data_IF_540653494710
#
_entry.id   IF_540653494710
#
_cell.length_a   1.000
_cell.length_b   1.000
_cell.length_c   1.000
_cell.angle_alpha   90.00
_cell.angle_beta   90.00
_cell.angle_gamma   90.00
#
_symmetry.space_group_name_H-M   'P 1'
#
loop_
_entity.id
_entity.type
_entity.pdbx_description
1 polymer ?
#
# COMPACT_ATOMS: atom_id res chain seq x y z
N UNK A 1 17.62 11.61 -9.91
CA UNK A 1 16.47 9.94 -9.68
C UNK A 1 15.88 10.42 -8.77
N UNK A 2 16.28 10.03 -7.36
CA UNK A 2 14.69 9.59 -6.21
C UNK A 2 13.90 10.91 -6.50
N UNK A 3 13.84 12.40 -6.58
CA UNK A 3 12.81 13.21 -6.92
C UNK A 3 11.87 12.65 -8.34
N UNK A 4 12.64 12.16 -9.42
CA UNK A 4 12.22 12.03 -10.21
C UNK A 4 11.27 10.47 -10.17
N UNK A 5 11.78 9.43 -9.54
CA UNK A 5 10.90 8.17 -9.24
C UNK A 5 9.57 8.38 -8.23
N UNK A 6 9.89 9.43 -7.43
CA UNK A 6 8.56 9.38 -6.62
C UNK A 6 7.87 10.23 -7.18
N UNK A 7 8.30 11.27 -7.97
CA UNK A 7 6.94 11.78 -8.92
C UNK A 7 6.52 10.89 -9.94
N UNK A 8 6.81 10.15 -10.48
CA UNK A 8 6.51 9.19 -11.31
C UNK A 8 5.49 8.30 -10.55
N UNK A 9 6.37 7.59 -9.23
CA UNK A 9 5.40 6.89 -8.24
C UNK A 9 4.14 7.74 -8.03
N UNK A 10 3.71 8.79 -7.83
CA UNK A 10 3.10 9.79 -6.97
C UNK A 10 1.91 9.56 -8.30
N UNK A 11 2.36 10.05 -9.54
CA UNK A 11 1.68 9.25 -10.75
C UNK A 11 1.00 8.55 -10.90
N UNK A 12 1.12 7.69 -10.56
CA UNK A 12 0.91 6.09 -10.70
C UNK A 12 0.05 5.79 -9.26
N UNK A 13 0.66 6.45 -8.24
CA UNK A 13 0.20 6.12 -6.91
C UNK A 13 -0.17 7.26 -6.04
N UNK A 14 -1.06 8.07 -5.68
CA UNK A 14 -0.76 9.24 -5.18
C UNK A 14 -0.81 8.83 -3.79
N UNK A 15 -1.35 8.10 -3.32
CA UNK A 15 -0.54 7.57 -1.27
C UNK A 15 0.91 7.87 -1.30
N UNK A 16 1.50 7.53 -2.20
CA UNK A 16 3.05 7.91 -2.06
C UNK A 16 3.41 9.11 -1.97
N UNK A 17 2.59 10.06 -2.44
CA UNK A 17 2.89 11.56 -1.70
C UNK A 17 3.27 11.46 0.00
N UNK A 18 2.64 10.67 0.52
CA UNK A 18 2.77 10.45 2.09
C UNK A 18 4.10 10.22 2.56
N UNK A 19 5.37 9.76 1.17
CA UNK A 19 6.67 9.48 1.79
C UNK A 19 7.68 10.86 1.46
N UNK A 20 6.93 11.90 0.79
CA UNK A 20 7.72 13.31 1.16
C UNK A 20 8.31 13.37 2.33
N UNK A 21 7.88 13.37 3.14
CA UNK A 21 8.32 13.78 4.74
C UNK A 21 10.03 12.60 5.29
N UNK A 22 10.04 11.80 4.72
CA UNK A 22 11.05 10.66 4.46
C UNK A 22 11.98 11.56 4.00
N UNK A 23 12.00 11.92 2.86
CA UNK A 23 13.38 13.04 2.12
C UNK A 23 13.65 13.97 2.57
N UNK A 24 12.47 14.91 3.29
CA UNK A 24 12.65 16.15 3.55
C UNK A 24 13.54 15.98 4.92
N UNK A 25 13.21 14.83 5.90
CA UNK A 25 13.35 14.68 7.33
C UNK A 25 15.12 13.95 6.61
N UNK A 26 15.74 13.14 5.77
CA UNK A 26 16.81 12.65 5.36
C UNK A 26 17.87 13.93 5.11
N UNK A 27 17.33 14.92 4.27
CA UNK A 27 17.96 16.48 3.51
C UNK A 27 18.54 17.21 4.67
N UNK A 28 17.23 17.60 5.64
CA UNK A 28 17.09 18.33 7.07
C UNK A 28 18.29 17.63 7.76
N UNK A 29 17.96 16.86 8.22
CA UNK A 29 19.72 15.82 8.83
C UNK A 29 20.51 15.74 8.46
N UNK A 30 21.52 16.40 7.46
CA UNK A 30 22.70 15.77 6.46
C UNK A 30 23.17 16.83 7.48
N UNK A 31 24.93 16.45 7.28
CA UNK A 31 25.50 17.22 7.68
C UNK A 31 26.67 17.78 6.62
N UNK A 32 26.35 18.33 5.39
CA UNK A 32 26.42 18.69 4.22
C UNK A 32 26.32 20.34 4.77
N UNK A 33 27.09 20.93 3.70
CA UNK A 33 27.47 22.15 4.07
C UNK A 33 26.23 22.97 2.96
N UNK A 34 25.61 24.45 3.47
CA UNK A 34 24.56 24.84 2.48
C UNK A 34 24.63 24.44 1.11
N UNK A 35 25.55 25.08 0.56
CA UNK A 35 25.41 24.87 -1.38
C UNK A 35 25.14 23.20 -1.39
N UNK A 36 26.05 22.33 -0.69
CA UNK A 36 25.48 21.20 -1.14
C UNK A 36 24.35 20.52 -0.97
N UNK A 37 23.39 20.97 0.51
CA UNK A 37 22.22 20.90 0.68
C UNK A 37 21.25 21.04 -0.16
N UNK A 38 21.41 22.50 -1.12
CA UNK A 38 20.34 23.04 -1.35
C UNK A 38 20.47 22.46 -2.82
N UNK A 39 21.82 22.11 -3.34
CA UNK A 39 21.96 21.41 -4.85
C UNK A 39 20.94 19.81 -4.54
N UNK A 40 21.12 19.20 -3.59
CA UNK A 40 20.55 18.06 -3.21
C UNK A 40 18.85 17.95 -2.92
N UNK A 41 18.55 19.26 -2.68
CA UNK A 41 16.89 19.88 -2.53
C UNK A 41 16.17 20.57 -4.13
N UNK A 42 17.55 20.73 -4.59
CA UNK A 42 16.64 21.12 -6.09
C UNK A 42 16.90 20.27 -6.53
N UNK A 43 18.20 18.82 -6.74
CA UNK A 43 17.83 17.28 -8.00
C UNK A 43 16.98 17.03 -7.35
N UNK A 44 16.21 16.76 -6.34
CA UNK A 44 15.29 16.05 -5.88
C UNK A 44 13.96 16.86 -5.96
N UNK A 45 13.96 17.89 -5.75
CA UNK A 45 12.18 18.95 -5.62
C UNK A 45 12.33 19.56 -7.55
N UNK A 46 13.19 19.61 -8.00
CA UNK A 46 12.72 20.19 -9.26
C UNK A 46 11.89 18.60 -10.39
N UNK A 47 12.26 17.81 -10.51
CA UNK A 47 11.70 16.78 -11.32
C UNK A 47 10.49 15.57 -10.56
N UNK A 48 10.30 16.17 -9.27
CA UNK A 48 9.29 16.11 -8.78
C UNK A 48 8.13 17.02 -9.00
N UNK A 49 8.58 18.77 -8.62
CA UNK A 49 7.30 19.25 -9.13
C UNK A 49 7.01 19.43 -10.76
N UNK A 50 8.14 19.00 -11.30
CA UNK A 50 7.63 18.90 -13.00
C UNK A 50 7.03 18.19 -13.09
N UNK A 51 6.74 16.94 -12.78
CA UNK A 51 5.75 15.63 -12.54
C UNK A 51 4.71 16.48 -11.95
N UNK A 52 4.30 16.78 -10.68
CA UNK A 52 3.72 17.23 -9.92
C UNK A 52 2.57 18.18 -11.33
N UNK A 53 3.13 19.34 -11.74
CA UNK A 53 2.64 20.05 -12.38
C UNK A 53 2.08 19.88 -13.61
N UNK A 54 2.92 18.50 -14.28
CA UNK A 54 2.07 17.55 -15.65
C UNK A 54 0.68 16.79 -15.24
N UNK A 55 1.13 16.72 -13.95
CA UNK A 55 -0.30 15.69 -13.51
C UNK A 55 -1.30 17.09 -13.35
N UNK A 56 -0.95 17.88 -12.68
CA UNK A 56 -2.20 18.70 -12.34
C UNK A 56 -2.86 19.63 -14.02
N UNK A 57 -1.64 19.66 -14.67
CA UNK A 57 -2.45 19.95 -16.07
C UNK A 57 -3.40 19.09 -16.75
N UNK A 58 -2.60 17.74 -16.62
CA UNK A 58 -3.29 16.96 -17.07
C UNK A 58 -4.80 16.62 -16.47
N UNK A 59 -4.94 16.49 -15.26
CA UNK A 59 -5.91 16.59 -14.45
C UNK A 59 -6.90 17.63 -15.26
N UNK A 60 -6.37 19.45 -14.90
CA UNK A 60 -7.32 20.35 -15.51
C UNK A 60 -7.98 20.30 -16.81
N UNK A 61 -7.05 19.61 -17.77
CA UNK A 61 -7.51 19.21 -18.92
C UNK A 61 -8.76 18.45 -18.81
N UNK A 62 -8.57 17.43 -18.41
CA UNK A 62 -9.54 16.10 -18.16
C UNK A 62 -10.68 16.37 -17.46
N UNK A 63 -10.72 16.92 -16.08
CA UNK A 63 -11.83 16.76 -15.31
C UNK A 63 -12.32 18.50 -14.89
N UNK A 64 -11.54 19.76 -15.76
CA UNK A 64 -11.65 20.80 -15.28
C UNK A 64 -11.49 21.82 -13.92
N UNK A 65 -10.32 20.35 -13.16
CA UNK A 65 -9.45 20.86 -11.51
C UNK A 65 -8.51 19.92 -11.72
N UNK A 66 -7.60 20.71 -11.12
CA UNK A 66 -5.92 20.22 -11.19
C UNK A 66 -6.01 19.24 -10.47
N UNK A 67 -6.56 19.26 -9.14
CA UNK A 67 -6.99 18.41 -7.98
C UNK A 67 -7.45 17.40 -8.01
N UNK A 68 -8.05 16.73 -9.00
CA UNK A 68 -9.28 15.73 -9.02
C UNK A 68 -8.27 14.51 -10.11
N UNK A 69 -8.49 13.79 -9.20
CA UNK A 69 -7.99 12.13 -9.16
C UNK A 69 -9.30 11.38 -10.14
N UNK A 70 -10.08 11.52 -10.50
CA UNK A 70 -11.45 10.98 -11.46
C UNK A 70 -12.14 10.12 -10.83
N UNK A 71 -12.40 10.31 -9.28
CA UNK A 71 -13.14 9.53 -8.11
C UNK A 71 -14.40 10.02 -8.05
N UNK A 72 -14.87 11.13 -8.56
CA UNK A 72 -16.19 11.84 -8.45
C UNK A 72 -16.94 11.22 -9.69
N UNK A 73 -16.53 10.68 -11.11
CA UNK A 73 -16.67 10.16 -12.16
C UNK A 73 -16.47 9.05 -12.04
N UNK A 74 -16.37 8.09 -10.92
CA UNK A 74 -16.72 6.79 -10.84
C UNK A 74 -18.31 6.45 -10.73
N UNK A 75 -18.71 5.87 -12.05
CA UNK A 75 -20.02 5.16 -11.08
C UNK A 75 -19.62 3.69 -10.83
N UNK A 76 -19.73 3.65 -9.52
CA UNK A 76 -19.68 2.86 -8.57
C UNK A 76 -20.91 2.33 -7.25
N UNK A 77 -21.29 1.15 -7.41
CA UNK A 77 -22.30 1.07 -6.28
C UNK A 77 -22.10 1.51 -4.90
N UNK A 78 -20.99 1.72 -5.00
CA UNK A 78 -20.95 1.99 -3.35
C UNK A 78 -20.91 3.97 -3.10
N UNK A 79 -21.30 4.75 -4.35
CA UNK A 79 -21.23 5.57 -3.99
C UNK A 79 -22.02 6.15 -2.77
N UNK A 80 -23.32 5.54 -2.74
CA UNK A 80 -23.55 5.96 -1.41
C UNK A 80 -22.69 6.15 -0.31
N UNK A 81 -21.86 5.26 -0.17
CA UNK A 81 -21.20 5.46 1.25
C UNK A 81 -19.64 6.42 1.31
N UNK A 82 -19.66 6.39 -0.34
CA UNK A 82 -18.60 7.59 -0.27
C UNK A 82 -19.35 9.41 -0.20
N UNK A 83 -20.27 9.32 -0.66
CA UNK A 83 -21.31 10.66 -0.53
C UNK A 83 -21.86 10.76 1.01
N UNK A 84 -22.13 9.73 1.85
CA UNK A 84 -22.32 9.36 3.48
C UNK A 84 -21.22 9.65 4.19
N UNK A 85 -19.87 9.56 3.23
CA UNK A 85 -18.68 9.62 4.55
C UNK A 85 -18.02 10.08 3.75
N UNK A 86 -17.44 10.24 2.69
CA UNK A 86 -16.68 10.59 2.05
C UNK A 86 -15.60 9.55 1.42
N UNK A 87 -14.44 10.07 1.18
CA UNK A 87 -13.66 8.83 -0.26
C UNK A 87 -12.52 8.24 1.20
N UNK A 88 -12.12 8.85 1.94
CA UNK A 88 -11.21 8.73 3.09
C UNK A 88 -12.00 9.38 4.28
N UNK A 89 -12.07 8.25 5.25
CA UNK A 89 -12.45 8.84 6.58
C UNK A 89 -11.76 7.34 7.76
N UNK A 90 -11.27 7.72 8.90
CA UNK A 90 -10.80 7.04 9.89
C UNK A 90 -11.98 6.30 10.13
N UNK A 91 -13.46 5.91 10.11
CA UNK A 91 -14.47 5.08 10.31
C UNK A 91 -13.88 3.77 9.42
N UNK A 92 -13.56 4.18 8.46
CA UNK A 92 -13.04 2.95 7.43
C UNK A 92 -11.97 1.78 7.86
N UNK A 93 -11.31 2.41 9.10
CA UNK A 93 -9.70 1.98 9.48
C UNK A 93 -10.47 0.07 10.14
N UNK A 94 -11.29 0.19 10.93
CA UNK A 94 -11.76 -1.09 11.48
C UNK A 94 -11.96 -2.51 10.50
N UNK A 95 -12.29 -1.77 9.50
CA UNK A 95 -13.04 -2.31 8.74
C UNK A 95 -11.83 -3.14 7.64
N UNK A 96 -10.89 -2.15 7.09
CA UNK A 96 -9.83 -2.14 6.05
C UNK A 96 -8.84 -2.78 7.31
N UNK A 97 -8.55 -2.73 8.64
CA UNK A 97 -7.94 -3.73 9.86
C UNK A 97 -7.93 -4.88 9.84
N UNK A 98 -9.31 -4.98 9.47
CA UNK A 98 -10.19 -6.77 9.87
C UNK A 98 -9.35 -7.56 8.24
N UNK A 99 -9.51 -6.87 7.20
CA UNK A 99 -9.17 -7.61 6.27
C UNK A 99 -7.29 -7.75 5.96
N UNK A 100 -6.79 -6.44 7.09
CA UNK A 100 -5.30 -6.61 7.02
C UNK A 100 -4.50 -7.64 7.46
N UNK A 101 -5.14 -8.02 9.29
CA UNK A 101 -4.78 -8.98 9.94
C UNK A 101 -5.55 -10.15 9.99
N UNK A 102 -7.12 -10.49 9.19
CA UNK A 102 -8.35 -11.27 10.01
C UNK A 102 -8.24 -12.00 8.49
N UNK A 103 -8.35 -11.40 7.21
CA UNK A 103 -8.40 -12.17 6.10
C UNK A 103 -7.85 -13.56 5.84
N UNK A 104 -8.72 -14.55 6.42
CA UNK A 104 -8.26 -15.88 5.87
C UNK A 104 -8.84 -16.72 5.10
N UNK A 105 -8.46 -17.73 4.99
CA UNK A 105 -9.35 -18.24 3.39
C UNK A 105 -10.14 -19.46 4.78
N UNK A 106 -11.41 -19.94 3.89
CA UNK A 106 -12.28 -20.72 4.92
C UNK A 106 -12.87 -21.53 4.09
N UNK A 107 -13.63 -22.65 4.48
CA UNK A 107 -13.85 -23.59 3.75
C UNK A 107 -15.08 -23.39 2.59
N UNK A 108 -15.11 -23.83 1.74
CA UNK A 108 -16.20 -24.00 0.81
C UNK A 108 -16.53 -25.20 0.53
N UNK A 109 -17.43 -25.08 -0.46
CA UNK A 109 -18.10 -26.84 -0.79
C UNK A 109 -16.64 -27.73 -1.81
N UNK A 110 -16.14 -27.19 -2.25
CA UNK A 110 -14.66 -27.84 -3.08
C UNK A 110 -13.38 -27.33 -2.71
N UNK A 111 -13.54 -27.05 -1.52
CA UNK A 111 -11.86 -26.46 -0.43
C UNK A 111 -11.95 -25.41 0.10
N UNK A 112 -10.62 -24.94 0.07
CA UNK A 112 -10.25 -23.60 0.85
C UNK A 112 -10.94 -22.67 -0.12
N UNK A 113 -11.36 -21.66 0.28
CA UNK A 113 -11.96 -20.02 -0.74
C UNK A 113 -11.18 -19.04 0.08
N UNK A 114 -10.69 -17.78 -0.85
CA UNK A 114 -10.13 -16.69 -0.57
C UNK A 114 -11.60 -16.07 -0.70
N UNK A 115 -11.90 -14.60 0.03
CA UNK A 115 -12.79 -13.77 -0.09
C UNK A 115 -12.14 -12.95 -1.07
N UNK A 116 -12.77 -12.15 -1.86
CA UNK A 116 -12.27 -11.17 -2.73
C UNK A 116 -11.95 -9.65 -2.27
N UNK A 117 -12.21 -9.48 -1.08
CA UNK A 117 -11.48 -8.40 0.28
C UNK A 117 -9.97 -9.02 0.37
N UNK A 118 -9.70 -10.18 0.34
CA UNK A 118 -7.97 -10.13 0.22
C UNK A 118 -7.84 -10.98 1.40
N UNK A 119 -6.28 -11.51 1.30
CA UNK A 119 -5.76 -12.38 2.54
C UNK A 119 -5.08 -11.48 3.38
N UNK A 120 -4.32 -11.92 4.65
CA UNK A 120 -4.15 -10.84 5.56
C UNK A 120 -2.37 -10.70 5.34
N UNK A 121 -1.96 -9.59 5.65
CA UNK A 121 -0.77 -9.37 4.98
C UNK A 121 0.86 -10.56 5.73
N UNK A 122 0.34 -10.83 6.82
CA UNK A 122 0.96 -11.82 7.89
C UNK A 122 0.82 -13.03 6.77
N UNK A 123 -0.09 -13.77 6.10
CA UNK A 123 -0.32 -14.59 5.39
C UNK A 123 0.72 -14.71 4.46
N UNK A 124 0.36 -13.71 3.65
CA UNK A 124 1.25 -12.99 2.61
C UNK A 124 2.17 -13.17 2.56
N UNK A 125 2.88 -12.52 3.38
CA UNK A 125 4.42 -11.33 3.62
C UNK A 125 4.12 -11.77 5.18
N UNK A 126 4.78 -12.76 5.31
CA UNK A 126 5.19 -13.17 6.53
C UNK A 126 6.10 -12.50 7.41
N UNK A 127 7.35 -12.51 6.27
CA UNK A 127 9.29 -11.52 6.36
C UNK A 127 8.62 -10.28 6.63
N UNK A 128 7.52 -9.47 6.50
CA UNK A 128 7.19 -8.11 6.66
C UNK A 128 7.24 -7.97 8.16
N UNK A 129 6.90 -9.41 9.22
CA UNK A 129 6.96 -9.59 10.79
C UNK A 129 8.60 -8.93 11.13
N UNK A 130 9.47 -9.18 10.95
CA UNK A 130 11.02 -8.72 10.69
C UNK A 130 11.00 -7.37 10.96
N UNK A 131 10.42 -6.25 10.62
CA UNK A 131 10.78 -5.20 10.75
C UNK A 131 9.75 -4.83 11.82
N UNK A 132 9.13 -5.67 12.89
CA UNK A 132 8.47 -5.02 13.72
C UNK A 132 9.65 -5.22 15.24
N UNK A 133 10.56 -5.96 14.91
CA UNK A 133 11.94 -6.32 16.02
C UNK A 133 13.61 -5.91 15.74
N UNK A 134 13.36 -5.07 15.15
CA UNK A 134 15.25 -4.68 14.41
C UNK A 134 15.90 -5.35 15.78
N UNK A 135 17.18 -5.64 15.30
CA UNK A 135 18.21 -5.11 16.55
C UNK A 135 18.75 -4.02 17.03
N UNK A 136 18.14 -2.99 16.00
CA UNK A 136 18.75 -1.52 15.82
C UNK A 136 17.69 -0.95 15.70
N UNK A 137 16.65 0.15 16.64
CA UNK A 137 16.37 1.18 16.26
C UNK A 137 16.97 2.25 15.76
N UNK A 138 17.84 2.56 14.75
CA UNK A 138 18.18 3.60 14.27
C UNK A 138 17.31 4.98 14.06
N UNK A 139 17.74 6.21 13.45
CA UNK A 139 17.27 6.82 13.11
C UNK A 139 16.42 6.62 11.73
N UNK A 140 16.99 6.15 10.54
CA UNK A 140 16.49 5.42 9.37
C UNK A 140 15.85 4.41 10.04
N UNK A 141 15.54 3.94 10.33
CA UNK A 141 14.69 2.63 10.96
C UNK A 141 13.24 3.40 11.17
N UNK A 142 13.23 4.44 12.69
CA UNK A 142 12.21 4.91 12.64
C UNK A 142 11.84 5.81 11.54
N UNK A 143 12.45 6.29 11.05
CA UNK A 143 12.18 7.16 9.92
C UNK A 143 11.58 6.18 8.86
N UNK A 144 11.41 5.03 8.74
CA UNK A 144 11.25 4.28 7.36
C UNK A 144 10.11 3.21 7.81
N UNK A 145 9.46 3.23 9.33
CA UNK A 145 8.95 2.53 10.02
C UNK A 145 7.51 3.62 9.99
N UNK A 146 7.64 4.80 10.29
CA UNK A 146 6.83 6.31 10.50
C UNK A 146 6.13 6.36 8.89
N UNK A 147 7.30 6.47 7.86
CA UNK A 147 6.64 6.61 6.35
C UNK A 147 6.04 5.45 6.40
N UNK A 148 6.11 4.09 6.21
CA UNK A 148 5.63 2.96 6.02
C UNK A 148 3.95 3.22 6.37
N UNK A 149 3.89 4.08 7.76
CA UNK A 149 2.50 3.85 8.35
C UNK A 149 1.85 5.37 7.96
N UNK A 150 2.73 6.27 7.72
CA UNK A 150 1.87 7.15 6.32
C UNK A 150 1.58 6.87 5.44
N UNK A 151 2.35 6.02 4.37
CA UNK A 151 2.16 5.54 3.06
C UNK A 151 0.78 4.82 3.09
N UNK A 152 0.31 3.74 4.26
CA UNK A 152 -0.51 3.00 4.98
C UNK A 152 -1.55 3.28 5.25
N UNK A 153 -1.53 5.04 5.69
CA UNK A 153 -3.15 5.86 6.40
C UNK A 153 -3.99 5.89 5.21
N UNK A 154 -3.83 6.36 3.86
CA UNK A 154 -4.53 6.77 3.22
C UNK A 154 -5.25 5.73 2.44
N UNK A 155 -4.66 4.21 1.80
CA UNK A 155 -5.28 2.91 1.69
C UNK A 155 -6.08 2.61 2.64
N UNK A 156 -5.80 2.57 4.48
CA UNK A 156 -6.21 1.75 5.66
C UNK A 156 -7.32 3.02 5.98
N UNK A 157 -7.92 3.96 5.89
CA UNK A 157 -8.87 4.93 5.79
C UNK A 157 -9.98 5.40 4.23
N UNK A 158 -9.44 4.45 3.60
CA UNK A 158 -10.06 4.34 2.09
C UNK A 158 -11.36 3.61 2.55
N UNK A 159 -12.56 4.34 1.78
CA UNK A 159 -13.92 3.76 1.61
C UNK A 159 -14.15 2.20 1.41
N UNK A 160 -12.70 1.59 0.64
CA UNK A 160 -12.76 0.47 -0.10
C UNK A 160 -11.78 -0.51 0.52
N UNK A 161 -11.76 -1.78 0.65
CA UNK A 161 -10.30 -2.68 1.69
C UNK A 161 -9.87 -2.99 0.41
N UNK A 162 -9.22 -2.79 -0.84
CA UNK A 162 -8.85 -2.81 -2.19
C UNK A 162 -9.91 -4.00 -2.93
N UNK A 163 -11.01 -4.28 -2.47
CA UNK A 163 -11.78 -5.10 -3.60
C UNK A 163 -11.95 -5.19 -5.03
N UNK A 164 -11.69 -5.67 -5.68
CA UNK A 164 -11.26 -6.66 -5.81
C UNK A 164 -9.62 -7.36 -6.00
N UNK A 165 -9.27 -8.14 -5.14
CA UNK A 165 -7.80 -8.52 -4.80
C UNK A 165 -7.75 -9.90 -4.04
N UNK A 166 -6.59 -10.57 -4.22
CA UNK A 166 -5.63 -11.84 -3.99
C UNK A 166 -5.19 -11.42 -2.47
N UNK A 167 -4.00 -11.02 -2.34
CA UNK A 167 -3.75 -10.50 -1.29
C UNK A 167 -3.68 -8.64 -0.61
N UNK A 168 -3.26 -8.20 0.18
CA UNK A 168 -2.96 -6.76 0.55
C UNK A 168 -2.87 -5.68 -0.18
N UNK A 169 -3.16 -5.69 -1.82
CA UNK A 169 -2.92 -4.55 -2.73
C UNK A 169 -2.07 -3.51 -2.80
N UNK A 170 -3.14 -2.45 -1.22
CA UNK A 170 -2.20 -1.15 -1.24
C UNK A 170 -1.29 -1.62 0.28
N UNK A 171 -0.78 -2.72 0.24
CA UNK A 171 0.72 -3.12 0.81
C UNK A 171 2.10 -2.83 0.04
N UNK A 172 1.33 -2.63 -1.28
CA UNK A 172 2.60 -2.43 -2.61
C UNK A 172 3.06 -1.21 -2.13
N UNK A 173 2.61 -0.20 -1.87
CA UNK A 173 2.41 1.50 -1.51
C UNK A 173 3.78 1.55 -0.46
N UNK A 174 3.73 1.15 0.80
CA UNK A 174 4.35 1.19 1.73
C UNK A 174 6.09 -0.15 2.14
N UNK A 175 5.57 -1.02 0.92
CA UNK A 175 6.24 -2.07 1.12
C UNK A 175 7.70 -2.02 1.38
N UNK A 176 7.85 -0.82 0.49
CA UNK A 176 9.47 -0.42 0.64
C UNK A 176 10.02 0.14 1.37
N UNK A 177 9.64 0.62 2.03
CA UNK A 177 9.61 1.10 3.61
C UNK A 177 10.11 -0.09 4.61
N UNK A 178 8.72 -0.42 4.53
CA UNK A 178 8.84 -2.02 5.51
C UNK A 178 9.91 -2.97 5.11
N UNK A 179 10.61 -3.09 3.91
CA UNK A 179 11.80 -3.60 3.41
C UNK A 179 12.83 -2.91 4.18
N UNK A 180 13.09 -1.45 3.82
CA UNK A 180 14.52 -0.70 4.24
C UNK A 180 14.35 -0.51 5.91
N UNK A 181 12.91 -1.17 6.65
CA UNK A 181 13.26 -0.95 8.05
C UNK A 181 13.62 -2.59 8.65
N UNK A 182 13.58 -3.33 7.64
CA UNK A 182 14.52 -4.85 8.04
C UNK A 182 15.81 -5.11 7.31
N UNK A 183 15.75 -4.24 6.49
CA UNK A 183 17.96 -3.95 6.18
C UNK A 183 17.99 -3.25 6.98
N UNK A 184 17.83 -1.96 7.36
CA UNK A 184 18.18 -0.89 8.36
C UNK A 184 18.42 -1.47 10.10
N UNK A 185 17.44 -2.18 10.62
CA UNK A 185 17.32 -2.67 11.38
C UNK A 185 18.21 -3.71 12.00
N UNK A 186 18.58 -4.13 11.07
CA UNK A 186 20.67 -5.12 11.39
C UNK A 186 19.91 -6.54 11.94
N UNK A 187 18.72 -7.01 11.61
CA UNK A 187 18.35 -8.53 12.42
C UNK A 187 19.02 -9.36 11.54
N UNK A 188 19.61 -10.81 11.70
CA UNK A 188 20.44 -11.50 11.18
C UNK A 188 18.75 -12.23 10.27
N UNK A 189 19.00 -12.53 9.34
CA UNK A 189 18.13 -13.40 8.22
C UNK A 189 18.43 -14.80 7.95
N UNK A 190 18.05 -15.19 9.38
CA UNK A 190 18.46 -16.66 9.36
C UNK A 190 17.18 -17.56 8.58
N UNK A 191 17.21 -18.83 8.74
CA UNK A 191 16.37 -19.88 8.06
C UNK A 191 15.09 -19.35 8.27
N UNK A 192 14.75 -18.93 9.06
CA UNK A 192 12.88 -18.40 9.38
C UNK A 192 12.99 -17.56 8.45
N UNK A 193 13.51 -16.71 8.12
CA UNK A 193 13.60 -15.21 7.19
C UNK A 193 12.87 -15.83 6.19
N UNK A 194 14.09 -16.74 5.31
CA UNK A 194 14.01 -17.10 4.02
C UNK A 194 13.06 -18.06 3.68
N UNK A 195 12.19 -18.56 4.95
CA UNK A 195 11.11 -19.77 5.03
C UNK A 195 9.87 -18.36 4.69
N UNK A 196 9.91 -17.83 5.68
CA UNK A 196 8.87 -16.70 5.57
C UNK A 196 8.53 -16.37 4.04
N UNK A 197 10.05 -15.74 3.28
CA UNK A 197 10.00 -14.77 2.25
C UNK A 197 10.16 -15.92 0.76
N UNK A 198 10.30 -17.11 1.51
CA UNK A 198 9.97 -18.27 0.35
C UNK A 198 8.56 -18.19 0.34
N UNK A 199 7.77 -18.71 1.66
CA UNK A 199 6.38 -19.15 1.46
C UNK A 199 5.55 -18.01 1.14
N UNK A 200 5.95 -16.43 1.04
CA UNK A 200 5.31 -15.20 0.54
C UNK A 200 5.70 -15.49 -1.42
N UNK A 201 6.49 -15.76 -1.59
CA UNK A 201 7.03 -15.99 -2.95
C UNK A 201 5.52 -17.04 -3.77
N UNK A 202 5.37 -17.90 -2.92
CA UNK A 202 4.79 -19.29 -3.29
C UNK A 202 3.23 -18.75 -3.53
N UNK A 203 2.77 -18.20 -2.17
CA UNK A 203 1.33 -17.68 -2.11
C UNK A 203 1.10 -16.57 -2.73
N UNK A 204 1.95 -15.31 -2.95
CA UNK A 204 1.97 -14.55 -4.29
C UNK A 204 1.96 -14.49 -5.34
N UNK A 205 3.11 -16.49 -6.10
CA UNK A 205 2.73 -16.68 -6.82
C UNK A 205 1.45 -17.41 -7.48
N UNK A 206 0.74 -18.01 -6.37
CA UNK A 206 -0.62 -18.88 -6.86
C UNK A 206 -1.30 -17.71 -6.85
N UNK A 207 -1.58 -16.36 -6.36
CA UNK A 207 -2.44 -15.23 -6.39
C UNK A 207 -2.05 -14.90 -7.92
N UNK A 208 -0.91 -14.43 -8.30
CA UNK A 208 -0.68 -14.28 -9.43
C UNK A 208 -0.87 -15.21 -10.35
N UNK A 209 -1.24 -16.12 -10.46
CA UNK A 209 -2.01 -17.76 -11.59
C UNK A 209 -3.03 -17.64 -11.22
N UNK A 210 -3.55 -17.40 -10.11
CA UNK A 210 -5.22 -18.03 -10.18
C UNK A 210 -5.89 -16.81 -10.43
N UNK A 211 -5.83 -15.82 -9.73
CA UNK A 211 -6.59 -14.46 -9.13
C UNK A 211 -6.97 -13.92 -11.03
N UNK A 212 -8.47 -14.09 -11.27
CA UNK A 212 -9.19 -13.23 -12.13
C UNK A 212 -9.06 -13.86 -13.36
N UNK A 213 -8.57 -15.46 -13.05
CA UNK A 213 -8.36 -16.23 -14.50
C UNK A 213 -9.22 -17.40 -14.43
N UNK A 214 -9.88 -17.30 -15.97
CA UNK A 214 -10.92 -18.52 -16.10
C UNK A 214 -10.38 -19.95 -15.70
N UNK A 215 -11.29 -20.68 -15.08
CA UNK A 215 -11.13 -21.95 -14.38
C UNK A 215 -10.76 -21.93 -12.81
N UNK A 216 -10.69 -20.51 -12.34
CA UNK A 216 -9.99 -20.78 -11.30
C UNK A 216 -10.91 -19.96 -10.51
N UNK A 217 -12.24 -19.57 -10.75
CA UNK A 217 -13.22 -18.61 -10.16
C UNK A 217 -13.57 -19.54 -8.77
N UNK A 218 -13.82 -21.22 -8.39
CA UNK A 218 -13.83 -21.66 -7.17
C UNK A 218 -13.14 -21.41 -6.43
N UNK A 219 -12.00 -20.94 -6.18
CA UNK A 219 -10.48 -20.30 -5.13
C UNK A 219 -11.18 -19.17 -4.70
N UNK A 220 -12.46 -18.56 -5.06
CA UNK A 220 -12.42 -16.87 -4.86
C UNK A 220 -13.73 -17.07 -4.72
N UNK A 221 -13.96 -16.53 -3.41
CA UNK A 221 -15.46 -15.89 -2.94
C UNK A 221 -15.72 -14.40 -3.50
N UNK A 222 -16.97 -13.70 -4.20
CA UNK A 222 -16.90 -13.01 -4.42
C UNK A 222 -18.40 -12.28 -3.91
N UNK A 223 -18.72 -11.73 -3.16
CA UNK A 223 -19.69 -10.52 -2.41
C UNK A 223 -20.18 -9.72 -3.18
N UNK A 224 -20.54 -9.21 -4.11
CA UNK A 224 -21.25 -7.75 -4.94
C UNK A 224 -21.83 -6.89 -3.75
N UNK A 225 -21.86 -7.43 -2.57
CA UNK A 225 -22.25 -6.57 -1.64
C UNK A 225 -21.08 -5.57 -1.20
N UNK A 226 -19.92 -6.57 -1.00
CA UNK A 226 -19.07 -6.21 -0.44
C UNK A 226 -19.05 -6.28 1.72
N UNK A 227 -20.49 -6.57 1.34
CA UNK A 227 -20.55 -6.78 3.21
C UNK A 227 -19.69 -7.58 3.92
N UNK A 228 -19.20 -8.75 2.99
CA UNK A 228 -19.06 -9.90 3.66
C UNK A 228 -17.49 -10.19 3.71
N UNK A 229 -17.32 -9.76 5.10
CA UNK A 229 -16.15 -9.90 5.23
C UNK A 229 -14.66 -10.90 5.57
N UNK A 230 -15.66 -12.07 5.34
CA UNK A 230 -15.54 -13.30 5.70
C UNK A 230 -15.83 -15.19 5.12
N UNK A 231 -16.24 -15.80 5.80
CA UNK A 231 -16.77 -16.88 5.24
C UNK A 231 -18.45 -16.50 5.09
N UNK A 232 -19.45 -16.51 4.24
CA UNK A 232 -20.90 -16.16 3.86
C UNK A 232 -21.32 -16.58 5.69
N UNK A 233 -22.30 -16.56 5.64
CA UNK A 233 -23.32 -16.83 6.77
C UNK A 233 -24.06 -18.05 6.35
N UNK A 234 -24.09 -18.96 6.84
CA UNK A 234 -25.44 -20.50 6.82
C UNK A 234 -25.92 -20.47 7.12
#
# INVERSE_FOLDING_TARGET
LAGLCLGLAIGSRPSLAFALPFFVVEVLGSRDERPARLRKILRFGVPLLAIGALLAWHNQARFGDPLEFGHRYLEIRWRDRIEATGLFDLAYLPRNLRVVFGGLPFRGADGWVINAHGLALWLTSPFFLWALWPAKRSRLWCLSVTTALLVALPGLSYQNTGWIQFGQRFSNDYAPFVILAIAVGTRPLGRLFWAAAGWALLINGFGAWSFDRRGCERFYFVDPTQQILGAPPS
#
